data_IF_917225238470
#
_entry.id   IF_917225238470
#
_cell.length_a   1.000
_cell.length_b   1.000
_cell.length_c   1.000
_cell.angle_alpha   90.00
_cell.angle_beta   90.00
_cell.angle_gamma   90.00
#
_symmetry.space_group_name_H-M   'P 1'
#
loop_
_entity.id
_entity.type
_entity.pdbx_description
1 polymer ?
#
# COMPACT_ATOMS: atom_id res chain seq x y z
N UNK A 1 6.63 6.75 -8.02
CA UNK A 1 6.07 5.99 -8.63
C UNK A 1 7.34 5.07 -9.39
N UNK A 2 8.55 5.52 -9.76
CA UNK A 2 9.61 5.01 -10.51
C UNK A 2 9.99 4.07 -9.33
N UNK A 3 10.29 4.45 -8.31
CA UNK A 3 11.26 3.51 -6.89
C UNK A 3 10.41 2.59 -6.63
N UNK A 4 8.81 2.75 -6.46
CA UNK A 4 8.01 1.83 -5.90
C UNK A 4 7.65 0.49 -6.74
N UNK A 5 7.68 1.01 -8.73
CA UNK A 5 7.96 -0.14 -9.69
C UNK A 5 9.27 -1.24 -9.71
N UNK A 6 10.37 -0.59 -9.76
CA UNK A 6 11.81 -0.99 -8.77
C UNK A 6 11.68 -2.32 -7.80
N UNK A 7 10.80 -1.47 -6.83
CA UNK A 7 10.77 -2.24 -5.84
C UNK A 7 9.91 -3.34 -5.40
N UNK A 8 8.97 -3.54 -6.75
CA UNK A 8 8.11 -4.12 -7.14
C UNK A 8 8.88 -5.53 -7.93
N UNK A 9 9.40 -5.31 -8.88
CA UNK A 9 9.98 -5.65 -9.80
C UNK A 9 10.85 -6.82 -9.55
N UNK A 10 11.88 -5.94 -8.63
CA UNK A 10 12.85 -6.87 -7.38
C UNK A 10 12.28 -7.39 -6.37
N UNK A 11 11.00 -7.65 -6.27
CA UNK A 11 10.02 -8.49 -5.13
C UNK A 11 10.24 -8.43 -3.40
N UNK A 12 10.96 -6.95 -3.75
CA UNK A 12 10.74 -5.93 -2.33
C UNK A 12 9.67 -5.82 -1.44
N UNK A 13 9.33 -6.43 -0.18
CA UNK A 13 8.23 -5.73 0.35
C UNK A 13 8.22 -4.38 0.54
N UNK A 14 6.45 -4.36 -0.16
CA UNK A 14 6.66 -2.79 -0.70
C UNK A 14 4.91 -2.53 0.68
N UNK A 15 5.46 -1.11 1.08
CA UNK A 15 3.94 -0.83 1.96
C UNK A 15 3.67 0.42 1.83
N UNK A 16 2.23 1.01 1.26
CA UNK A 16 1.61 2.31 0.42
C UNK A 16 1.29 3.13 1.56
N UNK A 17 2.11 4.30 1.99
CA UNK A 17 0.86 4.94 2.94
C UNK A 17 0.89 6.60 2.22
N UNK A 18 -0.49 6.87 2.35
CA UNK A 18 -1.33 7.92 1.74
C UNK A 18 -1.49 8.83 3.30
N UNK A 19 -1.16 10.04 3.47
CA UNK A 19 -1.66 11.00 4.26
C UNK A 19 -2.41 11.59 3.75
N UNK A 20 -3.05 11.76 2.24
CA UNK A 20 -4.12 12.74 1.81
C UNK A 20 -5.40 11.97 1.15
N UNK A 21 -6.26 12.17 1.71
CA UNK A 21 -7.70 12.52 1.63
C UNK A 21 -8.76 12.57 1.02
N UNK A 22 -7.73 13.40 -0.64
CA UNK A 22 -8.17 13.84 -1.27
C UNK A 22 -8.68 12.59 -2.50
N UNK A 23 -9.61 11.99 -3.23
CA UNK A 23 -9.56 11.37 -4.05
C UNK A 23 -9.78 12.35 -5.35
N UNK A 24 -8.78 11.76 -6.20
CA UNK A 24 -8.43 12.77 -7.44
C UNK A 24 -9.34 11.06 -8.69
N UNK A 25 -9.60 10.08 -7.99
CA UNK A 25 -9.83 8.39 -8.80
C UNK A 25 -11.72 8.62 -8.83
N UNK A 26 -12.17 8.72 -9.81
CA UNK A 26 -13.47 8.05 -10.15
C UNK A 26 -13.86 6.63 -9.26
N UNK A 27 -13.01 6.27 -8.34
CA UNK A 27 -13.35 5.07 -7.35
C UNK A 27 -12.68 5.11 -6.50
N UNK A 28 -13.65 4.57 -5.54
CA UNK A 28 -12.68 4.64 -4.04
C UNK A 28 -11.95 3.61 -3.73
N UNK A 29 -11.89 2.59 -4.38
CA UNK A 29 -11.71 1.09 -4.92
C UNK A 29 -9.69 0.82 -4.99
N UNK A 30 -9.65 2.30 -5.62
CA UNK A 30 -8.06 2.26 -6.41
C UNK A 30 -8.01 3.90 -6.15
N UNK A 31 -7.94 4.50 -5.25
CA UNK A 31 -8.01 6.07 -4.99
C UNK A 31 -7.00 6.19 -5.46
N UNK A 32 -5.64 5.71 -5.97
CA UNK A 32 -4.45 6.23 -6.85
C UNK A 32 -4.01 5.47 -8.58
N UNK A 33 -3.14 6.01 -9.22
CA UNK A 33 -3.20 5.12 -10.39
C UNK A 33 -2.96 4.02 -10.18
N UNK A 34 -3.75 2.89 -11.19
CA UNK A 34 -3.99 1.54 -10.82
C UNK A 34 -2.62 1.07 -10.77
N UNK A 35 -1.93 1.37 -11.53
CA UNK A 35 -0.37 0.60 -11.78
C UNK A 35 0.26 0.35 -10.35
N UNK A 36 0.00 1.15 -9.57
CA UNK A 36 0.85 1.23 -8.21
C UNK A 36 0.56 0.24 -7.31
N UNK A 37 -0.99 -0.63 -7.89
CA UNK A 37 -1.57 -1.71 -7.34
C UNK A 37 -1.59 -2.98 -7.73
N UNK A 38 -1.37 -2.87 -9.52
CA UNK A 38 -0.90 -4.29 -10.60
C UNK A 38 0.38 -4.79 -9.61
N UNK A 39 1.23 -4.52 -8.85
CA UNK A 39 2.68 -4.79 -8.01
C UNK A 39 2.08 -5.37 -7.07
N UNK A 40 0.98 -5.16 -6.09
CA UNK A 40 0.39 -5.61 -4.60
C UNK A 40 -0.35 -6.65 -4.72
N UNK A 41 -0.39 -7.20 -3.21
CA UNK A 41 -0.54 -8.54 -3.28
C UNK A 41 -2.53 -8.23 -3.38
N UNK A 42 -3.10 -9.21 -3.92
CA UNK A 42 -4.59 -8.91 -4.55
C UNK A 42 -5.51 -8.28 -3.56
N UNK A 43 -6.80 -7.82 -4.19
CA UNK A 43 -7.68 -6.53 -3.50
C UNK A 43 -7.56 -6.75 -1.94
N UNK A 44 -8.38 -8.24 -1.22
CA UNK A 44 -7.95 -8.48 0.18
C UNK A 44 -6.89 -8.24 1.08
N UNK A 45 -5.49 -8.14 0.43
CA UNK A 45 -4.39 -7.76 1.22
C UNK A 45 -3.96 -6.35 0.54
N UNK A 46 -4.65 -5.87 -0.22
CA UNK A 46 -4.24 -4.39 -0.45
C UNK A 46 -4.58 -3.53 0.88
N UNK A 47 -5.61 -3.85 1.20
CA UNK A 47 -6.19 -2.92 2.52
C UNK A 47 -4.81 -3.19 3.68
N UNK A 48 -4.06 -4.28 3.83
CA UNK A 48 -3.10 -4.83 4.79
C UNK A 48 -1.90 -3.94 4.14
N UNK A 49 -1.39 -3.25 3.08
CA UNK A 49 -0.61 -2.81 2.74
C UNK A 49 -0.86 -1.41 2.52
N UNK A 50 -2.00 -1.18 2.42
CA UNK A 50 -2.41 0.23 2.10
C UNK A 50 -2.51 1.01 3.89
N UNK A 51 -1.74 2.23 3.95
CA UNK A 51 -1.87 2.83 5.41
C UNK A 51 -2.71 4.28 5.15
N UNK A 52 -3.50 5.01 5.61
CA UNK A 52 -4.52 6.02 5.24
C UNK A 52 -4.03 6.86 6.29
N UNK A 53 -3.42 6.63 7.49
CA UNK A 53 -3.25 7.41 8.69
C UNK A 53 -2.13 6.81 9.04
N UNK A 54 -0.78 7.59 9.92
CA UNK A 54 0.15 7.58 10.89
C UNK A 54 -0.29 6.28 11.59
N UNK A 55 -1.08 6.61 12.13
CA UNK A 55 -1.37 5.64 13.52
C UNK A 55 -1.52 3.87 12.61
N UNK A 56 -2.02 3.74 11.70
CA UNK A 56 -2.00 2.60 11.02
C UNK A 56 -0.88 1.84 10.55
N UNK A 57 0.16 2.58 10.39
CA UNK A 57 1.47 2.45 10.23
C UNK A 57 2.43 1.29 11.36
N UNK A 58 1.67 1.56 12.84
CA UNK A 58 2.11 0.69 14.05
C UNK A 58 1.31 -0.53 13.97
N UNK A 59 -0.10 -0.89 13.63
CA UNK A 59 -1.14 -1.14 13.64
C UNK A 59 -0.59 -2.39 13.52
N UNK A 60 -1.02 -3.72 14.63
CA UNK A 60 -0.79 -5.02 14.63
C UNK A 60 -1.38 -5.99 13.42
N UNK A 61 -2.37 -5.29 12.62
CA UNK A 61 -3.32 -6.55 11.71
C UNK A 61 -2.29 -6.10 10.42
N UNK A 62 -2.09 -4.92 10.57
CA UNK A 62 -1.27 -4.37 8.76
C UNK A 62 0.29 -5.16 8.79
N UNK A 63 0.72 -5.33 7.35
CA UNK A 63 1.06 -5.88 7.14
C UNK A 63 2.86 -5.91 7.20
N UNK A 64 3.13 -3.91 7.18
CA UNK A 64 4.14 -3.25 8.38
C UNK A 64 4.44 -4.26 9.52
N UNK A 65 3.86 -4.25 10.23
CA UNK A 65 3.74 -4.82 11.51
C UNK A 65 4.21 -6.43 11.83
N UNK A 66 3.28 -7.03 11.19
CA UNK A 66 3.66 -8.12 10.68
C UNK A 66 5.29 -8.67 9.75
N UNK A 67 5.58 -7.93 9.04
CA UNK A 67 7.01 -8.24 8.85
C UNK A 67 7.99 -7.64 9.37
N UNK A 68 8.14 -6.42 10.32
CA UNK A 68 8.48 -6.17 10.96
C UNK A 68 8.98 -7.29 12.38
N UNK A 69 8.15 -8.15 12.30
CA UNK A 69 8.35 -8.79 13.66
C UNK A 69 8.75 -10.19 13.58
N UNK A 70 9.30 -10.45 11.75
CA UNK A 70 9.97 -11.80 11.60
C UNK A 70 8.04 -12.80 11.25
#
# INVERSE_FOLDING_TARGET
MIEMGMAVALGKPTFLFRDDFRSVADTEEYPLNLMLFTGMPQAAALELHYYRSVEEIGAAEKALARWARG
#
